data_IF_608148618808
#
_entry.id   IF_608148618808
#
_cell.length_a   1.000
_cell.length_b   1.000
_cell.length_c   1.000
_cell.angle_alpha   90.00
_cell.angle_beta   90.00
_cell.angle_gamma   90.00
#
_symmetry.space_group_name_H-M   'P 1'
#
loop_
_entity.id
_entity.type
_entity.pdbx_description
1 polymer ?
#
# COMPACT_ATOMS: atom_id res chain seq x y z
N UNK A 1 2.46 -20.78 32.04
CA UNK A 1 3.69 -19.85 32.05
C UNK A 1 2.33 -18.80 30.95
N UNK A 2 2.33 -17.30 31.67
CA UNK A 2 1.33 -16.39 30.90
C UNK A 2 2.30 -16.91 29.57
N UNK A 3 1.65 -16.62 28.36
CA UNK A 3 1.82 -16.63 27.06
C UNK A 3 1.69 -14.76 26.74
N UNK A 4 2.53 -14.24 27.57
CA UNK A 4 2.80 -12.75 27.13
C UNK A 4 2.78 -12.46 25.70
N UNK A 5 1.78 -12.16 24.67
CA UNK A 5 1.77 -11.97 23.49
C UNK A 5 2.55 -10.16 23.25
N UNK A 6 3.94 -10.52 22.91
CA UNK A 6 4.82 -9.74 22.39
C UNK A 6 4.44 -8.96 21.56
N UNK A 7 3.59 -7.27 21.72
CA UNK A 7 2.63 -7.13 20.85
C UNK A 7 3.89 -6.65 19.84
N UNK A 8 3.97 -6.92 19.17
CA UNK A 8 4.61 -6.69 17.66
C UNK A 8 4.29 -4.97 17.43
N UNK A 9 5.37 -4.27 17.54
CA UNK A 9 5.42 -2.99 17.45
C UNK A 9 5.42 -2.84 16.16
N UNK A 10 4.74 -1.41 15.50
CA UNK A 10 5.27 -0.23 14.07
C UNK A 10 6.40 -0.25 14.13
N UNK A 11 7.43 -0.75 13.56
CA UNK A 11 8.61 0.28 13.80
C UNK A 11 8.66 1.51 13.10
N UNK A 12 8.20 2.79 13.47
CA UNK A 12 7.89 4.04 12.93
C UNK A 12 9.57 4.58 13.53
N UNK A 13 9.58 6.16 12.71
CA UNK A 13 10.67 6.26 12.63
C UNK A 13 10.63 7.67 13.39
N UNK A 14 11.10 7.89 14.28
CA UNK A 14 11.24 9.33 15.12
C UNK A 14 11.51 10.00 14.14
N UNK A 15 10.63 11.67 14.19
CA UNK A 15 11.15 12.78 13.38
C UNK A 15 11.88 13.79 13.73
N UNK A 16 11.86 13.37 15.58
CA UNK A 16 11.87 14.66 16.31
C UNK A 16 13.50 13.71 16.56
N UNK A 17 14.94 14.83 17.21
CA UNK A 17 16.01 14.03 17.51
C UNK A 17 15.76 13.86 19.22
N UNK A 18 15.26 14.83 19.92
CA UNK A 18 15.13 15.41 20.93
C UNK A 18 13.41 15.22 21.34
N UNK A 19 12.66 14.97 22.35
CA UNK A 19 11.10 15.39 22.48
C UNK A 19 11.33 16.32 23.85
N UNK A 20 10.42 17.53 23.44
CA UNK A 20 10.24 18.82 23.90
C UNK A 20 9.13 18.17 25.06
N UNK A 21 8.85 18.22 26.55
CA UNK A 21 7.85 18.26 27.35
C UNK A 21 6.26 18.95 27.04
N UNK A 22 6.73 20.26 26.11
CA UNK A 22 5.66 20.44 25.06
C UNK A 22 5.04 20.26 23.72
N UNK A 23 4.30 19.44 23.85
CA UNK A 23 3.77 18.49 22.22
C UNK A 23 3.24 19.32 21.54
N UNK A 24 2.74 20.52 21.75
CA UNK A 24 2.48 21.56 20.79
C UNK A 24 3.78 22.33 19.72
N UNK A 25 4.95 22.51 20.82
CA UNK A 25 6.00 22.61 19.70
C UNK A 25 6.67 21.50 19.35
N UNK A 26 6.18 20.04 19.95
CA UNK A 26 6.93 18.87 19.12
C UNK A 26 5.82 18.74 17.57
N UNK A 27 4.68 19.39 17.87
CA UNK A 27 3.74 19.35 16.32
C UNK A 27 4.35 20.53 15.17
N UNK A 28 4.39 21.69 16.22
CA UNK A 28 5.44 22.52 15.13
C UNK A 28 6.55 22.17 14.56
N UNK A 29 7.18 21.62 15.15
CA UNK A 29 8.46 21.07 14.85
C UNK A 29 8.34 19.88 13.64
N UNK A 30 7.20 19.17 13.97
CA UNK A 30 7.20 18.19 12.65
C UNK A 30 6.61 19.00 11.31
N UNK A 31 5.80 20.20 11.98
CA UNK A 31 5.35 20.57 10.65
C UNK A 31 6.23 21.39 10.12
N UNK A 32 7.44 21.84 10.69
CA UNK A 32 8.92 22.59 10.53
C UNK A 32 9.54 21.79 9.31
N UNK A 33 9.76 20.54 10.06
CA UNK A 33 10.31 19.66 9.36
C UNK A 33 9.80 18.94 8.31
N UNK A 34 8.43 19.16 8.03
CA UNK A 34 7.99 18.50 7.05
C UNK A 34 7.93 19.75 5.88
N UNK A 35 7.65 20.74 6.07
CA UNK A 35 7.56 22.26 5.38
C UNK A 35 9.01 22.27 4.79
N UNK A 36 10.59 21.86 5.16
CA UNK A 36 11.60 22.19 4.66
C UNK A 36 12.02 21.05 3.57
N UNK A 37 11.09 19.61 3.78
CA UNK A 37 11.30 18.81 2.52
C UNK A 37 10.49 19.26 1.13
N UNK A 38 11.80 18.99 0.29
CA UNK A 38 11.21 19.67 -0.99
C UNK A 38 11.48 18.36 -1.90
N UNK A 39 10.09 17.70 -2.09
CA UNK A 39 9.68 16.30 -2.50
C UNK A 39 9.41 16.59 -4.13
N UNK A 40 10.12 16.09 -5.23
CA UNK A 40 9.86 16.13 -6.32
C UNK A 40 8.06 16.01 -6.81
N UNK A 41 7.44 17.10 -7.63
CA UNK A 41 6.40 17.16 -7.99
C UNK A 41 5.29 18.08 -6.66
N UNK A 42 5.92 18.11 -5.69
CA UNK A 42 4.95 18.82 -5.05
C UNK A 42 5.69 20.60 -4.57
N UNK A 43 6.12 21.26 -5.97
CA UNK A 43 6.84 22.44 -6.15
C UNK A 43 5.56 23.59 -5.96
N UNK A 44 4.26 23.46 -6.15
CA UNK A 44 3.18 24.12 -6.21
C UNK A 44 2.17 23.72 -5.65
N UNK A 45 2.62 22.96 -4.39
CA UNK A 45 1.83 22.74 -3.61
C UNK A 45 1.91 24.05 -2.42
N UNK A 46 0.53 24.59 -2.13
CA UNK A 46 -0.01 25.79 -1.23
C UNK A 46 -0.11 24.44 0.20
N UNK A 47 0.82 24.87 1.31
CA UNK A 47 0.25 24.52 2.34
C UNK A 47 -0.82 24.05 2.97
N UNK A 48 -1.81 25.45 3.14
CA UNK A 48 -2.72 25.81 3.59
C UNK A 48 -3.81 25.35 2.77
N UNK A 49 -3.83 24.78 1.63
CA UNK A 49 -4.66 24.36 0.70
C UNK A 49 -4.80 22.61 1.51
N UNK A 50 -6.56 22.22 1.37
CA UNK A 50 -7.05 20.69 1.57
C UNK A 50 -6.68 19.40 0.33
N UNK A 51 -6.38 20.35 -0.51
CA UNK A 51 -6.11 19.53 -1.93
C UNK A 51 -4.38 19.93 -2.69
N UNK A 52 -3.82 18.84 -2.31
CA UNK A 52 -2.82 18.88 -3.09
C UNK A 52 -2.73 18.44 -4.44
N UNK A 53 -2.23 19.16 -5.00
CA UNK A 53 -2.33 18.62 -6.57
C UNK A 53 -0.55 18.13 -7.05
N UNK A 54 -0.16 16.58 -7.31
CA UNK A 54 1.15 16.36 -7.58
C UNK A 54 1.29 16.36 -8.96
N UNK A 55 2.36 16.95 -9.60
CA UNK A 55 2.23 16.81 -11.01
C UNK A 55 3.35 15.97 -11.85
N UNK A 56 4.39 15.98 -11.14
CA UNK A 56 5.48 14.84 -11.15
C UNK A 56 6.31 13.94 -9.95
N UNK A 57 7.42 13.31 -10.27
CA UNK A 57 8.24 12.09 -8.37
C UNK A 57 7.28 11.10 -8.84
N UNK A 58 7.40 10.28 -7.80
CA UNK A 58 7.57 9.44 -7.35
C UNK A 58 6.11 8.61 -7.47
N UNK A 59 5.52 9.41 -6.93
CA UNK A 59 3.62 9.13 -6.59
C UNK A 59 2.98 8.80 -8.35
N UNK A 60 3.82 9.74 -9.45
CA UNK A 60 3.26 9.68 -10.74
C UNK A 60 3.70 8.24 -11.58
N UNK A 61 5.07 8.36 -11.40
CA UNK A 61 5.74 6.94 -12.00
C UNK A 61 5.77 5.79 -11.53
N UNK A 62 4.91 5.64 -10.37
CA UNK A 62 4.62 4.19 -9.76
C UNK A 62 2.93 3.86 -10.73
N UNK A 63 2.60 5.10 -11.08
CA UNK A 63 0.77 4.61 -12.07
C UNK A 63 1.50 4.26 -13.20
N UNK A 64 0.91 2.95 -13.54
CA UNK A 64 0.82 2.51 -14.68
C UNK A 64 -0.14 2.96 -16.34
N UNK A 65 -0.81 4.16 -15.61
CA UNK A 65 -1.67 4.90 -16.26
C UNK A 65 -1.02 6.58 -16.86
N UNK A 66 -1.11 7.11 -17.82
CA UNK A 66 -0.97 8.06 -18.67
C UNK A 66 -1.72 9.45 -17.88
N UNK A 67 -1.39 9.35 -16.21
CA UNK A 67 -2.06 10.20 -15.53
C UNK A 67 -1.16 11.26 -15.41
N UNK A 68 -1.20 12.66 -15.41
CA UNK A 68 -0.71 13.92 -15.91
C UNK A 68 -0.37 14.70 -14.46
N UNK A 69 -1.10 14.63 -13.44
CA UNK A 69 -1.81 15.18 -12.01
C UNK A 69 -2.54 14.18 -10.93
N UNK A 70 -1.98 13.96 -9.91
CA UNK A 70 -2.20 13.39 -9.11
C UNK A 70 -2.86 13.99 -7.55
N UNK A 71 -4.40 13.87 -6.93
CA UNK A 71 -4.50 14.94 -5.77
C UNK A 71 -4.18 13.51 -4.32
N UNK A 72 -3.85 14.56 -3.49
CA UNK A 72 -3.83 14.19 -2.43
C UNK A 72 -4.77 15.04 -1.68
N UNK A 73 -5.95 14.28 -1.21
CA UNK A 73 -7.03 15.13 -0.23
C UNK A 73 -6.97 15.00 1.34
N UNK A 74 -6.92 16.05 1.96
CA UNK A 74 -6.97 16.21 3.74
C UNK A 74 -8.38 16.65 3.88
N UNK A 75 -9.07 15.28 3.55
CA UNK A 75 -10.83 15.54 3.99
C UNK A 75 -10.69 14.77 5.01
N UNK A 76 -11.74 14.39 5.30
CA UNK A 76 -12.81 13.48 6.06
C UNK A 76 -12.99 12.23 5.23
N UNK A 77 -12.76 10.84 5.30
CA UNK A 77 -13.04 10.19 4.45
C UNK A 77 -14.63 10.86 3.91
N UNK A 78 -15.16 10.18 2.66
CA UNK A 78 -16.63 10.52 2.00
C UNK A 78 -17.68 9.82 3.28
N UNK A 79 -17.47 8.54 3.94
CA UNK A 79 -18.19 7.55 4.86
C UNK A 79 -18.40 8.62 6.13
N UNK A 80 -17.46 9.51 6.31
CA UNK A 80 -17.92 10.34 7.41
C UNK A 80 -18.07 12.38 6.65
N UNK A 81 -18.71 11.74 5.93
CA UNK A 81 -18.70 13.54 5.01
C UNK A 81 -18.28 14.44 4.28
N UNK A 82 -17.01 13.73 4.32
CA UNK A 82 -15.98 14.45 2.59
C UNK A 82 -15.56 15.71 3.65
N UNK A 83 -16.10 16.27 4.41
CA UNK A 83 -15.66 17.54 5.44
C UNK A 83 -14.10 17.84 5.18
N UNK A 84 -13.68 19.02 5.01
CA UNK A 84 -12.52 19.34 5.36
C UNK A 84 -11.90 18.74 6.93
N UNK A 85 -10.80 18.08 7.16
CA UNK A 85 -10.11 17.90 7.97
C UNK A 85 -9.53 18.94 9.26
N UNK A 86 -9.31 20.08 9.13
CA UNK A 86 -9.19 21.54 9.57
C UNK A 86 -8.18 21.29 10.86
N UNK A 87 -7.44 23.02 11.54
CA UNK A 87 -6.53 22.18 12.30
C UNK A 87 -5.67 21.47 12.67
N UNK A 88 -5.58 21.15 14.21
CA UNK A 88 -3.68 20.78 14.03
C UNK A 88 -4.11 19.06 13.19
N UNK A 89 -5.07 18.55 12.87
CA UNK A 89 -4.98 17.10 12.40
C UNK A 89 -4.87 17.42 11.17
N UNK A 90 -5.12 18.30 10.18
CA UNK A 90 -4.70 18.63 9.06
C UNK A 90 -3.23 18.85 8.72
N UNK A 91 -2.62 19.83 9.97
CA UNK A 91 -1.36 20.02 9.39
C UNK A 91 -0.44 18.68 9.92
N UNK A 92 -1.27 18.20 11.00
CA UNK A 92 -0.45 16.91 11.65
C UNK A 92 -0.28 15.77 10.12
N UNK A 93 -1.69 15.78 9.41
CA UNK A 93 -1.58 14.96 8.04
C UNK A 93 -0.79 15.32 7.13
N UNK A 94 -0.89 16.45 6.79
CA UNK A 94 0.30 16.74 5.50
C UNK A 94 2.09 16.60 6.09
N UNK A 95 1.68 16.98 7.43
CA UNK A 95 3.15 16.89 8.18
C UNK A 95 3.36 15.17 7.63
N UNK A 96 2.76 14.30 8.30
CA UNK A 96 3.38 12.80 8.33
C UNK A 96 3.03 12.51 7.02
N UNK A 97 2.70 12.90 6.09
CA UNK A 97 2.59 12.24 4.50
C UNK A 97 3.52 12.15 4.06
N UNK A 98 4.31 13.41 3.82
CA UNK A 98 5.63 14.16 3.51
C UNK A 98 6.56 13.16 4.13
N UNK A 99 6.41 13.30 5.51
CA UNK A 99 7.94 12.82 6.27
C UNK A 99 7.64 11.01 5.98
N UNK A 100 6.73 10.11 5.72
CA UNK A 100 6.31 9.05 5.55
C UNK A 100 6.73 9.24 3.80
N UNK A 101 6.60 9.51 3.22
CA UNK A 101 7.12 9.66 1.79
C UNK A 101 8.56 9.96 1.71
N UNK A 102 8.51 10.83 1.89
CA UNK A 102 10.40 10.90 2.40
C UNK A 102 11.30 9.37 2.35
N UNK A 103 10.44 9.23 4.07
CA UNK A 103 11.57 8.22 4.97
C UNK A 103 11.19 6.43 4.37
N UNK A 104 10.28 6.37 3.49
CA UNK A 104 10.05 4.79 2.97
C UNK A 104 9.05 5.00 1.80
N UNK A 105 9.51 4.06 1.05
CA UNK A 105 8.77 4.29 -0.55
C UNK A 105 7.38 3.74 -0.45
N UNK A 106 6.60 4.80 -0.47
CA UNK A 106 4.83 3.98 -0.18
C UNK A 106 4.28 4.89 -1.47
N UNK A 107 3.31 4.25 -2.15
CA UNK A 107 2.77 4.42 -3.11
C UNK A 107 1.51 5.02 -2.94
N UNK A 108 1.04 5.63 -3.83
CA UNK A 108 -0.31 6.49 -3.70
C UNK A 108 -1.57 5.99 -2.94
N UNK A 109 -1.71 4.31 -3.21
CA UNK A 109 -3.25 4.03 -2.56
C UNK A 109 -2.59 3.83 -1.17
N UNK A 110 -1.45 3.69 -0.65
CA UNK A 110 -1.12 3.54 0.62
C UNK A 110 -1.11 5.07 1.19
N UNK A 111 -0.80 5.94 0.71
CA UNK A 111 -0.40 7.50 1.32
C UNK A 111 -2.24 7.65 1.53
N UNK A 112 -3.10 7.62 0.85
CA UNK A 112 -4.36 7.70 0.98
C UNK A 112 -5.39 6.68 2.04
N UNK A 113 -4.86 5.49 2.22
CA UNK A 113 -5.45 4.93 2.99
C UNK A 113 -4.86 5.59 4.42
N UNK A 114 -3.40 6.01 4.56
CA UNK A 114 -3.23 6.80 5.46
C UNK A 114 -3.76 7.81 6.06
N UNK A 115 -3.42 8.68 5.06
CA UNK A 115 -4.80 9.85 5.37
C UNK A 115 -6.38 9.34 5.87
N UNK A 116 -6.80 8.86 5.24
CA UNK A 116 -8.11 8.45 5.52
C UNK A 116 -7.97 7.32 7.00
N UNK A 117 -7.04 6.69 7.50
CA UNK A 117 -6.67 6.68 8.77
C UNK A 117 -6.61 7.57 9.71
N UNK A 118 -6.12 8.48 9.58
CA UNK A 118 -6.48 10.02 10.47
C UNK A 118 -7.60 10.20 10.42
N UNK A 119 -8.18 10.59 9.36
CA UNK A 119 -9.56 11.64 9.73
C UNK A 119 -10.83 10.34 10.36
N UNK A 120 -10.21 8.56 10.80
CA UNK A 120 -11.17 8.27 11.63
C UNK A 120 -10.78 8.62 12.61
N UNK A 121 -9.26 8.44 13.45
CA UNK A 121 -9.21 9.13 14.40
C UNK A 121 -9.53 10.75 14.93
N UNK A 122 -9.04 11.44 13.83
CA UNK A 122 -9.72 12.74 14.44
C UNK A 122 -11.42 13.15 14.26
N UNK A 123 -12.25 12.24 13.82
CA UNK A 123 -13.32 12.24 14.10
C UNK A 123 -13.77 11.62 15.42
N UNK A 124 -13.27 10.65 15.65
CA UNK A 124 -13.56 9.38 17.16
C UNK A 124 -13.00 11.00 17.75
N UNK A 125 -11.64 11.43 18.29
CA UNK A 125 -11.68 12.72 19.08
C UNK A 125 -12.44 13.52 19.23
N UNK A 126 -13.10 14.39 18.25
CA UNK A 126 -14.08 15.41 17.57
C UNK A 126 -15.32 14.98 17.91
N UNK A 127 -15.56 13.80 18.55
CA UNK A 127 -16.96 13.61 18.85
C UNK A 127 -17.02 13.85 20.03
N UNK A 128 -16.15 13.29 21.36
CA UNK A 128 -16.03 13.75 22.56
C UNK A 128 -15.19 15.53 22.65
N UNK A 129 -15.05 15.84 21.30
CA UNK A 129 -14.51 17.10 22.08
C UNK A 129 -13.17 17.74 21.97
N UNK A 130 -12.63 16.53 21.99
CA UNK A 130 -11.19 16.42 22.94
C UNK A 130 -10.21 16.80 21.91
N UNK A 131 -9.00 17.23 22.30
CA UNK A 131 -7.51 17.58 21.42
C UNK A 131 -6.93 16.13 20.67
N UNK A 132 -5.98 16.57 20.50
CA UNK A 132 -4.91 15.75 19.52
C UNK A 132 -4.08 15.11 20.41
N UNK A 133 -3.70 16.14 21.66
CA UNK A 133 -2.62 15.51 22.44
C UNK A 133 -3.40 14.64 23.70
N UNK A 134 -4.83 15.06 23.68
CA UNK A 134 -5.35 14.20 24.91
C UNK A 134 -5.99 12.71 23.90
N UNK A 135 -5.87 11.95 23.01
CA UNK A 135 -5.77 10.98 22.01
C UNK A 135 -5.55 9.86 23.11
N UNK A 136 -6.54 8.55 23.21
CA UNK A 136 -6.41 7.66 24.04
C UNK A 136 -6.78 6.58 23.24
N UNK A 137 -6.16 5.23 23.63
CA UNK A 137 -6.74 4.12 23.09
C UNK A 137 -8.00 3.66 22.65
N UNK A 138 -8.47 4.10 23.85
CA UNK A 138 -10.20 3.95 23.26
C UNK A 138 -10.73 4.76 22.53
N UNK A 139 -9.92 5.90 21.82
CA UNK A 139 -10.56 6.52 20.58
C UNK A 139 -10.31 5.67 19.37
N UNK A 140 -8.58 5.41 19.28
CA UNK A 140 -8.17 4.38 17.99
C UNK A 140 -9.31 3.23 18.18
N UNK A 141 -9.57 2.89 19.48
CA UNK A 141 -10.77 1.48 18.73
C UNK A 141 -11.75 1.73 18.40
N UNK A 142 -12.23 3.16 18.51
CA UNK A 142 -14.02 3.18 17.99
C UNK A 142 -13.29 3.71 16.56
N UNK A 143 -12.22 4.15 16.41
CA UNK A 143 -12.08 4.51 15.05
C UNK A 143 -11.77 3.20 13.83
N UNK A 144 -11.51 2.16 14.87
CA UNK A 144 -11.25 0.92 14.13
C UNK A 144 -12.49 0.41 13.92
N UNK A 145 -13.26 0.43 14.96
CA UNK A 145 -14.65 -0.09 15.03
C UNK A 145 -15.28 0.79 13.69
N UNK A 146 -15.52 1.79 13.53
CA UNK A 146 -16.11 2.72 12.59
C UNK A 146 -15.02 2.03 10.93
N UNK A 147 -14.08 2.21 10.86
CA UNK A 147 -13.58 1.16 10.22
C UNK A 147 -14.25 -0.03 9.41
N UNK A 148 -13.98 -0.85 10.34
CA UNK A 148 -14.88 -2.40 10.09
C UNK A 148 -16.16 -2.06 9.66
N UNK A 149 -16.95 -1.35 10.37
CA UNK A 149 -18.48 -1.16 9.63
C UNK A 149 -18.27 -0.07 8.37
N UNK A 150 -17.34 0.79 8.16
CA UNK A 150 -17.46 1.17 6.81
C UNK A 150 -17.26 0.50 5.53
N UNK A 151 -16.01 -0.24 5.74
CA UNK A 151 -15.36 -0.57 5.20
C UNK A 151 -15.34 -2.68 4.59
N UNK A 152 -14.57 -3.14 4.05
CA UNK A 152 -14.76 -4.60 3.37
C UNK A 152 -13.68 -5.30 4.59
N UNK A 153 -13.82 -6.49 4.68
CA UNK A 153 -12.96 -6.79 5.89
C UNK A 153 -11.33 -6.62 5.29
N UNK A 154 -10.88 -7.10 3.75
CA UNK A 154 -9.48 -6.44 4.03
C UNK A 154 -9.00 -5.06 3.61
N UNK A 155 -9.76 -4.17 3.21
CA UNK A 155 -9.28 -2.83 3.35
C UNK A 155 -9.53 -2.10 5.30
N UNK A 156 -10.88 -2.94 5.60
CA UNK A 156 -10.46 -2.07 7.12
C UNK A 156 -9.25 -2.98 7.63
N UNK A 157 -8.87 -3.52 7.58
CA UNK A 157 -7.54 -4.84 8.03
C UNK A 157 -6.14 -3.95 7.50
N UNK A 158 -6.24 -3.13 6.34
CA UNK A 158 -5.31 -2.46 5.78
C UNK A 158 -5.19 -0.83 6.71
N UNK A 159 -6.82 -0.81 6.98
CA UNK A 159 -6.89 0.43 7.79
C UNK A 159 -6.27 0.68 9.24
N UNK A 160 -6.60 -1.12 9.69
CA UNK A 160 -6.00 -0.98 11.13
C UNK A 160 -4.71 -0.98 11.11
N UNK A 161 -4.17 -1.19 10.39
CA UNK A 161 -2.66 -1.09 10.07
C UNK A 161 -2.23 0.61 10.06
N UNK A 162 -2.74 1.08 8.87
CA UNK A 162 -2.52 2.68 9.03
C UNK A 162 -2.92 3.13 10.49
N UNK A 163 -3.69 2.98 11.27
CA UNK A 163 -3.96 3.35 12.48
C UNK A 163 -3.07 2.92 13.55
N UNK A 164 -2.58 1.47 13.57
CA UNK A 164 -1.05 1.72 14.38
C UNK A 164 -0.48 2.23 14.15
N UNK A 165 -0.06 2.74 12.75
CA UNK A 165 1.30 3.18 12.45
C UNK A 165 0.97 4.36 12.71
N UNK A 166 0.24 5.45 12.91
CA UNK A 166 -0.22 6.37 13.19
C UNK A 166 0.03 6.91 14.76
N UNK A 167 -0.78 5.62 15.51
CA UNK A 167 -0.43 5.72 17.09
C UNK A 167 1.39 5.57 17.24
N UNK A 168 2.26 4.48 16.40
CA UNK A 168 3.12 4.78 16.59
C UNK A 168 3.82 5.91 15.87
N UNK A 169 3.40 7.06 15.18
CA UNK A 169 4.43 8.05 14.87
C UNK A 169 4.01 9.12 16.10
N UNK A 170 2.49 9.36 16.68
CA UNK A 170 2.45 9.92 17.73
C UNK A 170 3.42 9.39 18.65
N UNK A 171 3.49 8.59 19.32
CA UNK A 171 4.37 7.76 20.31
C UNK A 171 6.01 8.79 20.30
N UNK A 172 5.90 8.18 18.86
CA UNK A 172 7.46 8.57 18.65
C UNK A 172 7.83 9.48 18.57
N UNK A 173 7.21 11.08 18.37
CA UNK A 173 7.69 11.79 18.00
C UNK A 173 6.86 12.71 19.67
N UNK A 174 6.88 11.86 20.54
CA UNK A 174 6.10 12.95 21.74
C UNK A 174 4.66 13.42 21.54
N UNK A 175 4.03 13.21 21.12
CA UNK A 175 2.55 14.49 20.56
C UNK A 175 1.22 13.59 21.78
N UNK A 176 1.14 12.71 21.86
CA UNK A 176 0.39 12.29 22.96
C UNK A 176 0.90 12.54 24.45
N UNK A 177 -0.28 12.96 25.31
CA UNK A 177 0.16 12.97 26.88
C UNK A 177 0.17 11.37 27.18
N UNK A 178 -0.36 10.11 27.22
CA UNK A 178 -0.07 9.08 27.12
C UNK A 178 0.99 8.17 26.25
N UNK A 179 1.30 7.27 26.47
CA UNK A 179 1.96 6.40 25.25
C UNK A 179 0.52 5.52 25.12
N UNK A 180 0.62 5.47 23.31
CA UNK A 180 -0.64 4.58 22.64
C UNK A 180 -0.14 2.96 23.36
N UNK A 181 1.36 2.81 22.58
CA UNK A 181 1.93 1.58 22.12
C UNK A 181 0.90 0.38 21.33
N UNK A 182 0.06 1.26 20.58
CA UNK A 182 -1.69 0.82 20.17
C UNK A 182 -1.21 -0.77 19.28
N UNK A 183 -2.15 -1.10 19.44
CA UNK A 183 -2.50 -2.76 18.17
C UNK A 183 -4.02 -3.02 18.71
N UNK A 184 -4.44 -2.86 17.62
CA UNK A 184 -6.22 -2.86 17.67
C UNK A 184 -6.50 -3.94 17.91
N UNK A 185 -7.36 -4.45 18.74
CA UNK A 185 -7.30 -6.04 19.37
C UNK A 185 -8.19 -7.13 18.69
N UNK A 186 -9.58 -6.37 17.73
CA UNK A 186 -9.95 -7.05 17.19
C UNK A 186 -9.19 -6.88 15.61
N UNK A 187 -8.06 -6.68 15.38
CA UNK A 187 -7.87 -7.20 14.32
C UNK A 187 -7.36 -8.37 14.08
N UNK A 188 -8.31 -9.07 13.17
CA UNK A 188 -8.11 -10.03 12.15
C UNK A 188 -7.49 -10.35 10.59
N UNK A 189 -6.42 -10.94 10.78
CA UNK A 189 -6.15 -11.05 8.76
C UNK A 189 -7.29 -11.50 8.43
N UNK A 190 -7.62 -11.34 7.09
CA UNK A 190 -8.84 -11.61 6.28
C UNK A 190 -8.29 -12.89 5.61
N UNK A 191 -9.28 -13.63 5.35
CA UNK A 191 -8.82 -15.39 4.82
C UNK A 191 -8.35 -15.00 3.45
N UNK A 192 -8.52 -13.49 2.81
CA UNK A 192 -8.54 -13.52 1.43
C UNK A 192 -7.11 -12.54 1.18
N UNK A 193 -6.30 -12.14 2.36
CA UNK A 193 -5.21 -11.95 2.78
C UNK A 193 -3.88 -12.75 2.86
N UNK A 194 -4.48 -14.53 2.89
CA UNK A 194 -3.25 -15.16 2.83
C UNK A 194 -2.90 -15.41 1.72
N UNK A 195 -1.30 -15.08 1.34
CA UNK A 195 -0.91 -15.35 0.75
C UNK A 195 -0.33 -17.55 0.48
N UNK A 196 -0.66 -17.55 -0.28
CA UNK A 196 -0.76 -19.16 -0.77
C UNK A 196 0.50 -19.99 0.20
N UNK A 197 1.74 -19.41 0.42
CA UNK A 197 2.87 -19.83 0.68
C UNK A 197 2.61 -19.65 2.85
N UNK A 198 1.68 -18.87 3.42
CA UNK A 198 0.98 -19.13 4.69
C UNK A 198 0.04 -20.00 5.06
N UNK A 199 -0.32 -20.69 4.28
CA UNK A 199 -1.26 -21.78 4.59
C UNK A 199 -0.62 -23.33 4.65
N UNK A 200 -0.48 -23.73 5.93
CA UNK A 200 -0.04 -25.16 6.21
C UNK A 200 -0.38 -26.21 5.51
N UNK A 201 0.43 -26.76 4.42
CA UNK A 201 0.10 -27.68 3.62
C UNK A 201 -0.64 -28.84 4.14
N UNK A 202 -0.44 -29.11 5.23
CA UNK A 202 -1.58 -30.45 6.49
C UNK A 202 -2.29 -29.94 6.74
N UNK A 203 -3.06 -28.63 6.67
CA UNK A 203 -4.81 -28.44 7.13
C UNK A 203 -5.69 -29.15 6.02
N UNK A 204 -6.37 -29.56 6.83
CA UNK A 204 -7.80 -30.17 6.44
C UNK A 204 -8.74 -29.53 5.15
N UNK A 205 -8.53 -28.22 5.38
CA UNK A 205 -9.19 -26.84 5.09
C UNK A 205 -8.63 -25.99 3.98
N UNK A 206 -7.47 -26.73 3.54
CA UNK A 206 -6.47 -26.35 2.83
C UNK A 206 -6.39 -26.99 1.59
N UNK A 207 -7.33 -27.53 1.28
CA UNK A 207 -7.53 -28.63 0.02
C UNK A 207 -8.66 -27.74 -1.05
N UNK A 208 -9.76 -27.16 0.00
CA UNK A 208 -11.03 -26.02 -0.88
C UNK A 208 -9.93 -24.76 -0.80
N UNK A 209 -9.12 -24.89 -1.61
CA UNK A 209 -8.99 -23.64 -2.09
C UNK A 209 -9.97 -23.28 -3.13
N UNK A 210 -10.36 -22.44 -3.66
CA UNK A 210 -11.10 -21.48 -4.84
C UNK A 210 -9.98 -21.54 -5.35
N UNK A 211 -9.22 -22.05 -6.41
CA UNK A 211 -8.04 -22.00 -6.80
C UNK A 211 -8.62 -20.95 -8.49
N UNK A 212 -7.86 -19.91 -7.99
CA UNK A 212 -8.17 -18.94 -8.93
C UNK A 212 -7.34 -19.49 -10.01
N UNK A 213 -7.33 -20.60 -10.37
CA UNK A 213 -6.86 -20.92 -11.73
C UNK A 213 -7.72 -21.02 -13.00
N UNK A 214 -7.07 -20.47 -13.98
CA UNK A 214 -7.72 -20.51 -15.21
C UNK A 214 -8.64 -21.91 -15.64
N UNK A 215 -9.93 -21.91 -15.56
CA UNK A 215 -10.50 -22.87 -15.83
C UNK A 215 -9.67 -23.28 -17.35
N UNK A 216 -9.33 -24.92 -18.20
CA UNK A 216 -8.96 -25.37 -18.99
C UNK A 216 -9.54 -24.61 -20.30
N UNK A 217 -10.58 -24.29 -20.36
CA UNK A 217 -11.27 -23.73 -21.71
C UNK A 217 -11.12 -22.66 -22.13
N UNK A 218 -10.77 -21.88 -20.77
CA UNK A 218 -10.19 -20.32 -20.94
C UNK A 218 -8.81 -20.39 -22.02
N UNK A 219 -7.66 -21.66 -21.66
CA UNK A 219 -6.52 -21.60 -22.13
C UNK A 219 -7.34 -22.02 -23.66
N UNK A 220 -8.03 -23.09 -23.93
CA UNK A 220 -8.48 -23.14 -25.30
C UNK A 220 -9.48 -22.22 -25.82
N UNK A 221 -10.01 -21.33 -25.48
CA UNK A 221 -10.68 -20.00 -26.15
C UNK A 221 -9.34 -18.95 -26.79
N UNK A 222 -8.29 -18.98 -25.43
CA UNK A 222 -7.30 -18.05 -26.07
C UNK A 222 -6.39 -18.47 -27.19
N UNK A 223 -6.45 -19.82 -27.07
CA UNK A 223 -5.62 -20.47 -28.01
C UNK A 223 -6.15 -20.14 -29.37
N UNK A 224 -7.61 -20.50 -29.26
CA UNK A 224 -8.44 -20.32 -30.75
C UNK A 224 -8.73 -18.57 -31.15
N UNK A 225 -8.73 -18.30 -30.04
CA UNK A 225 -8.20 -16.87 -30.22
C UNK A 225 -6.97 -16.19 -31.39
N UNK A 226 -5.80 -16.62 -30.41
CA UNK A 226 -4.77 -16.56 -31.26
C UNK A 226 -4.39 -17.23 -32.44
N UNK A 227 -5.40 -18.04 -32.68
CA UNK A 227 -4.87 -18.64 -34.45
C UNK A 227 -5.72 -18.02 -35.20
N UNK A 228 -7.34 -17.72 -34.53
CA UNK A 228 -8.00 -17.04 -35.94
C UNK A 228 -7.78 -15.68 -36.32
N UNK A 229 -7.84 -14.99 -35.29
CA UNK A 229 -7.64 -13.41 -35.08
C UNK A 229 -6.39 -12.75 -36.03
N UNK A 230 -6.41 -12.26 -37.15
CA UNK A 230 -5.57 -12.03 -37.78
C UNK A 230 -4.12 -10.79 -37.11
N UNK A 231 -2.90 -10.80 -37.63
CA UNK A 231 -2.07 -10.42 -37.02
C UNK A 231 -2.22 -8.49 -37.06
N UNK A 232 -2.96 -8.35 -37.90
CA UNK A 232 -2.79 -6.53 -37.95
C UNK A 232 -4.41 -6.34 -37.73
N UNK A 233 -5.17 -7.18 -36.90
CA UNK A 233 -6.62 -6.91 -36.32
C UNK A 233 -6.04 -6.20 -34.77
N UNK A 234 -6.88 -5.37 -35.05
CA UNK A 234 -6.62 -4.14 -33.43
C UNK A 234 -6.89 -4.65 -32.18
N UNK A 235 -7.46 -5.73 -31.78
CA UNK A 235 -7.47 -6.32 -30.59
C UNK A 235 -6.38 -7.86 -30.76
N UNK A 236 -5.38 -7.97 -31.76
CA UNK A 236 -4.46 -8.40 -31.68
C UNK A 236 -3.00 -8.85 -30.33
N UNK A 237 -3.37 -7.45 -30.15
CA UNK A 237 -2.38 -7.03 -29.28
C UNK A 237 -3.02 -7.71 -27.63
N UNK A 238 -3.92 -7.45 -27.31
CA UNK A 238 -4.94 -7.41 -26.14
C UNK A 238 -4.90 -9.55 -26.02
N UNK A 239 -5.18 -9.89 -27.44
CA UNK A 239 -5.32 -11.50 -27.29
C UNK A 239 -3.44 -12.13 -26.53
N UNK A 240 -2.75 -11.59 -27.16
CA UNK A 240 -1.21 -11.57 -26.66
C UNK A 240 -1.09 -11.53 -25.35
N UNK A 241 -1.76 -10.26 -24.54
CA UNK A 241 -1.46 -9.78 -23.62
C UNK A 241 -2.23 -10.76 -22.86
N UNK A 242 -3.12 -10.78 -22.59
CA UNK A 242 -4.44 -12.21 -21.86
C UNK A 242 -3.58 -13.48 -21.84
N UNK A 243 -3.15 -13.60 -22.81
CA UNK A 243 -1.87 -14.88 -23.32
C UNK A 243 -1.21 -15.38 -22.58
N UNK A 244 -0.26 -14.14 -22.29
CA UNK A 244 0.74 -13.44 -21.83
C UNK A 244 0.24 -13.97 -20.28
N UNK A 245 -0.93 -12.99 -19.71
CA UNK A 245 -1.04 -13.21 -18.56
C UNK A 245 -1.21 -14.92 -17.93
N UNK A 246 -2.14 -15.56 -18.68
CA UNK A 246 -2.63 -17.05 -18.42
C UNK A 246 -1.87 -17.91 -18.25
N UNK A 247 -0.35 -17.86 -19.21
CA UNK A 247 0.46 -18.97 -19.68
C UNK A 247 1.55 -18.34 -17.71
N UNK A 248 1.96 -16.87 -17.82
CA UNK A 248 3.03 -16.68 -17.01
C UNK A 248 2.75 -16.18 -15.43
N UNK A 249 1.33 -15.90 -15.16
CA UNK A 249 0.75 -15.45 -13.79
C UNK A 249 1.18 -14.38 -13.37
N UNK A 250 1.69 -13.34 -14.09
CA UNK A 250 2.57 -12.25 -13.57
C UNK A 250 1.28 -11.19 -13.79
N UNK A 251 1.51 -10.06 -12.86
CA UNK A 251 0.94 -8.46 -12.96
C UNK A 251 0.91 -8.27 -13.74
N UNK A 252 -0.58 -7.50 -14.23
CA UNK A 252 0.16 -5.98 -15.73
C UNK A 252 1.22 -5.28 -15.37
N UNK A 253 1.38 -5.14 -14.06
CA UNK A 253 2.17 -3.80 -13.61
C UNK A 253 4.22 -4.50 -13.85
N UNK A 254 4.09 -6.03 -13.81
CA UNK A 254 5.33 -6.47 -13.76
C UNK A 254 5.58 -6.71 -15.74
N UNK A 255 4.87 -7.08 -16.41
CA UNK A 255 4.72 -7.02 -17.96
C UNK A 255 4.49 -5.58 -18.59
N UNK A 256 3.67 -4.79 -18.15
CA UNK A 256 3.85 -3.45 -18.62
C UNK A 256 5.75 -2.95 -18.81
N UNK A 257 6.18 -3.28 -17.95
CA UNK A 257 7.35 -2.75 -17.63
C UNK A 257 8.33 -3.62 -18.20
N UNK A 258 8.09 -4.75 -18.82
CA UNK A 258 9.03 -5.77 -19.61
C UNK A 258 10.07 -4.60 -20.47
N UNK A 259 11.27 -5.34 -20.49
CA UNK A 259 12.00 -4.14 -21.63
C UNK A 259 11.88 -4.82 -23.06
N UNK A 260 12.00 -4.06 -24.32
CA UNK A 260 12.07 -4.65 -25.57
C UNK A 260 13.37 -5.93 -25.61
N UNK A 261 12.94 -6.98 -25.78
CA UNK A 261 14.33 -8.08 -25.40
C UNK A 261 13.70 -9.17 -26.47
N UNK A 262 14.76 -9.86 -27.36
CA UNK A 262 14.27 -10.98 -27.86
C UNK A 262 14.39 -12.46 -26.83
N UNK A 263 13.81 -13.51 -26.99
CA UNK A 263 13.11 -14.31 -26.36
C UNK A 263 15.02 -15.31 -26.60
N UNK A 264 15.24 -15.35 -25.33
CA UNK A 264 16.48 -16.48 -25.24
C UNK A 264 16.31 -17.79 -24.95
N UNK A 265 16.98 -18.68 -24.96
CA UNK A 265 16.94 -20.11 -24.63
C UNK A 265 18.54 -20.56 -23.82
N UNK A 266 17.93 -21.48 -22.76
CA UNK A 266 18.83 -21.83 -21.20
C UNK A 266 19.29 -22.99 -22.41
N UNK A 267 20.23 -23.86 -21.63
CA UNK A 267 21.17 -25.06 -21.92
C UNK A 267 20.38 -26.13 -22.19
N UNK A 268 19.24 -26.03 -21.64
CA UNK A 268 18.11 -26.97 -22.48
C UNK A 268 16.90 -26.47 -23.43
N UNK A 269 17.50 -25.69 -24.09
CA UNK A 269 16.77 -25.43 -25.25
C UNK A 269 15.48 -24.52 -25.01
N UNK A 270 15.05 -24.16 -23.40
CA UNK A 270 13.56 -23.37 -22.51
C UNK A 270 14.08 -22.13 -23.08
N UNK A 271 13.06 -21.70 -23.82
CA UNK A 271 12.60 -20.14 -23.83
C UNK A 271 12.39 -19.76 -22.87
N UNK A 272 12.70 -18.54 -22.74
CA UNK A 272 12.63 -17.42 -21.70
C UNK A 272 13.08 -16.09 -21.85
N UNK A 273 12.60 -15.02 -21.02
CA UNK A 273 12.38 -13.88 -20.52
C UNK A 273 13.20 -13.12 -19.39
N UNK A 274 14.18 -12.08 -20.13
CA UNK A 274 14.34 -11.90 -18.48
C UNK A 274 14.13 -10.79 -18.00
N UNK A 275 13.59 -10.96 -16.63
CA UNK A 275 12.28 -9.92 -15.67
C UNK A 275 13.19 -9.48 -14.79
N UNK A 276 13.36 -7.99 -15.09
CA UNK A 276 13.64 -7.14 -13.17
C UNK A 276 12.51 -7.04 -12.49
N UNK A 277 13.31 -7.74 -11.44
CA UNK A 277 12.02 -7.74 -10.04
C UNK A 277 12.40 -6.07 -9.43
N UNK A 278 11.71 -5.12 -10.06
CA UNK A 278 12.07 -3.59 -9.13
C UNK A 278 11.13 -4.06 -7.58
N UNK A 279 10.44 -5.59 -7.77
CA UNK A 279 9.73 -6.16 -6.15
C UNK A 279 11.20 -6.19 -4.70
N UNK A 280 12.58 -5.16 -4.57
CA UNK A 280 13.18 -5.08 -4.00
C UNK A 280 13.33 -3.78 -3.84
N UNK A 281 13.18 -3.30 -2.31
CA UNK A 281 13.19 -1.98 -2.00
C UNK A 281 14.66 -1.36 -2.22
N UNK A 282 15.22 -1.00 -2.96
CA UNK A 282 16.73 -0.31 -2.74
C UNK A 282 16.63 1.03 -2.47
N UNK A 283 17.27 1.66 -1.29
CA UNK A 283 18.22 2.86 -1.14
C UNK A 283 19.43 2.66 -2.09
N UNK A 284 19.69 2.98 -2.93
CA UNK A 284 20.58 2.83 -3.89
C UNK A 284 21.78 1.74 -3.86
N UNK A 285 22.20 0.81 -4.51
CA UNK A 285 23.11 0.29 -4.44
C UNK A 285 22.24 -1.03 -5.86
N UNK A 286 23.11 -1.32 -6.73
CA UNK A 286 22.74 -2.90 -7.80
C UNK A 286 22.04 -4.53 -7.22
N UNK A 287 21.29 -4.81 -7.50
CA UNK A 287 21.00 -6.13 -7.67
C UNK A 287 20.76 -6.80 -8.62
N UNK A 288 21.18 -8.45 -8.78
CA UNK A 288 21.68 -8.60 -9.76
C UNK A 288 20.37 -9.64 -10.59
N UNK A 289 20.05 -9.73 -12.11
CA UNK A 289 19.44 -10.23 -12.84
C UNK A 289 18.91 -11.99 -12.32
N UNK A 290 17.45 -12.04 -12.30
CA UNK A 290 17.55 -13.72 -12.46
C UNK A 290 16.49 -14.06 -13.68
N UNK A 291 16.72 -15.10 -14.33
CA UNK A 291 16.46 -15.90 -14.88
C UNK A 291 14.72 -16.58 -14.93
N UNK A 292 14.27 -16.42 -15.35
CA UNK A 292 12.78 -17.51 -15.64
C UNK A 292 12.77 -18.54 -16.31
N UNK A 293 12.93 -19.85 -15.87
CA UNK A 293 12.83 -21.04 -16.64
C UNK A 293 11.02 -21.21 -16.66
N UNK A 294 10.90 -21.55 -18.27
CA UNK A 294 9.51 -22.29 -18.43
C UNK A 294 9.51 -23.47 -17.75
N UNK A 295 8.92 -24.06 -17.29
CA UNK A 295 8.77 -25.16 -16.82
C UNK A 295 7.01 -25.74 -17.63
N UNK A 296 7.15 -26.72 -18.67
CA UNK A 296 6.21 -27.30 -18.92
C UNK A 296 6.78 -28.77 -18.56
N UNK A 297 6.29 -29.27 -17.34
CA UNK A 297 5.85 -31.05 -16.98
C UNK A 297 6.08 -31.51 -18.21
N UNK A 298 6.27 -32.45 -18.29
CA UNK A 298 6.13 -33.80 -19.37
C UNK A 298 4.80 -34.45 -18.41
N UNK A 299 4.05 -34.87 -19.36
CA UNK A 299 2.97 -35.43 -19.38
C UNK A 299 3.87 -36.65 -19.39
N UNK A 300 3.43 -37.56 -18.09
CA UNK A 300 4.16 -39.05 -18.42
C UNK A 300 2.75 -39.65 -18.40
N UNK A 301 2.80 -40.90 -19.36
CA UNK A 301 1.90 -41.33 -19.74
C UNK A 301 2.54 -42.92 -19.03
#
# INVERSE_FOLDING_TARGET
MRNEKIIRKFKTIPFLTSLEVDRRLNLKNIIYKAKLLKLNGFEFIQWNEEIWEITSGRLLQESSKNIRCINLRFLYSSKLGNNRLGGEWEELAKALVLLRLHSKQQNLPNQRGFIIAISYVAYAVNQRKGSLYDLNKQDLDLACDLISKHYSESTAYNYHKHVGELAGHLDANGLCKILLNYKYPRQKRPNSVNSIGMKRLDDPGTLETRSRVLAPKVFQILGQLYLNVPKQHKYRFYILLLTFFACTGRRFSELSQLPYQKIQNDSFGRAYLEYFPRKISKGNTYTPKKNYIYHRKPLKL
#
